data_IF_973227648593
#
_entry.id   IF_973227648593
#
_cell.length_a   1.000
_cell.length_b   1.000
_cell.length_c   1.000
_cell.angle_alpha   90.00
_cell.angle_beta   90.00
_cell.angle_gamma   90.00
#
_symmetry.space_group_name_H-M   'P 1'
#
loop_
_entity.id
_entity.type
_entity.pdbx_description
1 polymer ?
#
# COMPACT_ATOMS: atom_id res chain seq x y z
N UNK A 1 25.42 5.73 -9.28
CA UNK A 1 23.78 5.45 -9.46
C UNK A 1 22.52 6.22 -9.04
N UNK A 2 21.49 6.55 -9.26
CA UNK A 2 20.86 7.32 -8.95
C UNK A 2 20.27 7.08 -8.00
N UNK A 3 20.06 5.89 -7.64
CA UNK A 3 19.37 5.09 -6.34
C UNK A 3 20.27 4.97 -5.05
N UNK A 4 21.14 5.14 -5.36
CA UNK A 4 22.50 5.70 -4.52
C UNK A 4 22.37 6.60 -3.76
N UNK A 5 22.03 8.15 -4.54
CA UNK A 5 21.36 9.40 -4.53
C UNK A 5 20.92 9.99 -3.23
N UNK A 6 19.43 9.32 -4.34
CA UNK A 6 18.06 9.79 -3.56
C UNK A 6 17.33 8.90 -2.64
N UNK A 7 16.84 9.68 -1.68
CA UNK A 7 16.86 9.10 0.38
C UNK A 7 15.16 8.15 0.28
N UNK A 8 14.70 8.49 -0.83
CA UNK A 8 13.97 7.04 -0.99
C UNK A 8 13.73 6.69 -2.83
N UNK A 9 12.76 5.80 -3.05
CA UNK A 9 12.33 5.55 -4.24
C UNK A 9 10.69 5.30 -4.14
N UNK A 10 9.80 5.61 -5.26
CA UNK A 10 8.84 5.72 -5.62
C UNK A 10 8.98 4.83 -6.73
N UNK A 11 8.61 3.11 -6.72
CA UNK A 11 8.15 2.23 -8.20
C UNK A 11 7.07 2.17 -8.46
N UNK A 12 7.08 2.73 -9.74
CA UNK A 12 6.21 2.46 -10.67
C UNK A 12 6.00 1.05 -11.77
N UNK A 13 4.80 0.52 -11.23
CA UNK A 13 4.94 -1.44 -12.21
C UNK A 13 4.01 -1.12 -13.19
N UNK A 14 4.58 -1.15 -14.57
CA UNK A 14 3.25 -1.90 -15.36
C UNK A 14 2.13 -2.60 -14.88
N UNK A 15 2.34 -3.58 -14.57
CA UNK A 15 1.62 -4.57 -14.15
C UNK A 15 0.07 -4.61 -13.23
N UNK A 16 0.48 -3.38 -12.12
CA UNK A 16 0.29 -2.86 -11.18
C UNK A 16 -0.91 -2.13 -11.95
N UNK A 17 -0.35 -0.97 -12.89
CA UNK A 17 -1.25 -0.07 -14.04
C UNK A 17 -2.20 -0.81 -15.06
N UNK A 18 -1.92 -2.14 -15.30
CA UNK A 18 -2.74 -3.05 -16.62
C UNK A 18 -4.09 -2.92 -15.25
N UNK A 19 -3.39 -3.73 -14.40
CA UNK A 19 -4.34 -4.12 -13.11
C UNK A 19 -5.03 -3.23 -12.60
N UNK A 20 -5.41 -2.36 -13.45
CA UNK A 20 -5.99 -1.10 -12.73
C UNK A 20 -5.95 -0.42 -11.45
N UNK A 21 -5.21 -0.57 -11.03
CA UNK A 21 -4.01 0.00 -9.62
C UNK A 21 -3.31 1.33 -10.11
N UNK A 22 -4.15 2.37 -9.32
CA UNK A 22 -3.66 3.73 -9.86
C UNK A 22 -4.22 4.74 -8.85
N UNK A 23 -2.61 5.15 -8.52
CA UNK A 23 -1.33 5.01 -9.01
C UNK A 23 -0.60 3.75 -9.00
N UNK A 24 0.02 3.32 -9.67
CA UNK A 24 0.94 2.23 -9.80
C UNK A 24 1.51 2.17 -8.80
N UNK A 25 2.06 1.84 -7.36
CA UNK A 25 2.87 2.23 -6.61
C UNK A 25 3.02 0.98 -6.18
N UNK A 26 4.29 0.40 -6.26
CA UNK A 26 4.74 -1.19 -5.50
C UNK A 26 5.34 -0.61 -4.03
N UNK A 27 4.45 -1.14 -3.04
CA UNK A 27 4.50 -0.30 -1.93
C UNK A 27 5.36 -1.31 -0.90
N UNK A 28 6.02 -2.82 -1.53
CA UNK A 28 6.72 -3.79 -1.09
C UNK A 28 8.42 -2.95 -1.17
N UNK A 29 8.60 -2.10 -2.76
CA UNK A 29 10.14 -2.37 -3.19
C UNK A 29 9.87 -0.82 -2.78
N UNK A 30 8.92 -0.01 -2.86
CA UNK A 30 9.03 1.26 -2.39
C UNK A 30 9.62 1.88 -1.05
N UNK A 31 10.36 2.98 -0.70
CA UNK A 31 11.17 3.11 0.05
C UNK A 31 11.05 4.70 0.69
N UNK A 32 11.33 4.93 1.35
CA UNK A 32 11.49 6.12 2.46
C UNK A 32 12.97 6.13 3.44
N UNK A 33 14.17 6.42 3.50
CA UNK A 33 14.57 6.59 4.39
C UNK A 33 14.54 7.52 5.48
N UNK A 34 14.01 8.77 5.23
CA UNK A 34 13.34 9.65 6.28
C UNK A 34 12.40 9.33 6.72
N UNK A 35 11.20 8.24 6.20
CA UNK A 35 10.10 7.21 6.66
C UNK A 35 8.92 8.65 7.84
N UNK A 36 8.76 7.76 8.58
CA UNK A 36 7.56 8.70 9.35
C UNK A 36 7.79 9.87 10.01
N UNK A 37 9.29 10.41 9.93
CA UNK A 37 9.61 11.78 10.26
C UNK A 37 9.35 12.85 9.58
N UNK A 38 8.72 12.62 8.12
CA UNK A 38 8.05 13.58 7.35
C UNK A 38 6.63 13.19 7.78
N UNK A 39 6.15 12.70 8.20
CA UNK A 39 4.73 12.84 8.28
C UNK A 39 4.03 13.38 9.69
N UNK A 40 2.91 13.87 9.36
CA UNK A 40 2.00 14.33 10.27
C UNK A 40 1.55 13.62 11.37
N UNK A 41 1.75 13.73 13.14
CA UNK A 41 1.06 12.86 13.75
C UNK A 41 0.09 12.18 13.20
N UNK A 42 -0.74 12.65 13.20
CA UNK A 42 -2.37 12.53 12.27
C UNK A 42 -1.91 11.09 11.51
N UNK A 43 -1.23 11.16 10.31
CA UNK A 43 -1.21 10.19 9.29
C UNK A 43 -0.17 9.29 9.84
N UNK A 44 1.06 9.33 10.62
CA UNK A 44 1.47 8.40 11.47
C UNK A 44 0.95 7.60 12.33
N UNK A 45 -0.13 7.79 12.98
CA UNK A 45 -0.90 6.90 13.85
C UNK A 45 -1.46 5.90 12.75
N UNK A 46 -2.53 6.87 11.83
CA UNK A 46 -3.15 5.48 11.46
C UNK A 46 -2.73 4.66 10.55
N UNK A 47 -1.39 5.18 10.02
CA UNK A 47 -0.83 4.76 8.81
C UNK A 47 0.61 3.86 9.01
N UNK A 48 0.80 3.51 10.41
CA UNK A 48 1.86 2.68 10.67
C UNK A 48 2.07 1.63 10.30
N UNK A 49 0.93 0.30 10.11
CA UNK A 49 1.17 -0.89 10.30
C UNK A 49 0.38 -1.10 8.71
N UNK A 50 0.19 -0.13 7.80
CA UNK A 50 -0.40 -0.04 6.34
C UNK A 50 0.77 -0.45 5.12
N UNK A 51 1.79 -0.20 5.45
CA UNK A 51 3.01 -0.83 4.82
C UNK A 51 3.13 -2.63 4.97
N UNK A 52 2.81 -3.30 6.33
CA UNK A 52 3.32 -4.13 6.26
C UNK A 52 2.21 -5.44 6.41
N UNK A 53 0.87 -4.54 6.45
CA UNK A 53 -0.34 -5.24 6.21
C UNK A 53 -0.52 -5.10 4.60
N UNK A 54 0.01 -4.57 3.92
CA UNK A 54 -0.10 -4.84 2.50
C UNK A 54 1.24 -5.73 1.95
N UNK A 55 2.01 -5.20 2.52
CA UNK A 55 3.26 -6.43 2.14
C UNK A 55 2.94 -8.12 2.33
N UNK A 56 1.81 -7.84 3.78
CA UNK A 56 1.74 -9.35 3.83
C UNK A 56 0.50 -9.63 2.57
N UNK A 57 -0.36 -9.12 2.36
CA UNK A 57 -1.33 -9.31 1.36
C UNK A 57 -0.91 -9.90 0.10
N UNK A 58 0.12 -8.86 -0.38
CA UNK A 58 0.47 -9.25 -1.38
C UNK A 58 1.70 -10.73 -1.58
N UNK A 59 2.37 -11.22 -0.58
CA UNK A 59 2.73 -12.63 -0.27
C UNK A 59 1.25 -13.45 -0.35
N UNK A 60 0.20 -13.21 0.66
CA UNK A 60 -0.86 -13.96 1.05
C UNK A 60 -1.81 -14.03 -0.50
N UNK A 61 -1.72 -13.31 -1.35
CA UNK A 61 -2.46 -13.26 -2.87
C UNK A 61 -1.63 -14.56 -3.68
N UNK A 62 -0.73 -14.29 -4.03
CA UNK A 62 0.22 -15.64 -4.58
C UNK A 62 0.04 -16.62 -4.26
N UNK A 63 0.24 -16.91 -3.07
CA UNK A 63 -0.06 -18.34 -1.79
C UNK A 63 -1.69 -18.63 -2.50
N UNK A 64 -2.55 -17.88 -1.83
CA UNK A 64 -4.01 -18.10 -2.26
C UNK A 64 -4.19 -18.88 -3.76
N UNK A 65 -3.54 -18.23 -5.09
CA UNK A 65 -3.91 -18.51 -6.10
C UNK A 65 -3.63 -20.07 -6.30
N UNK A 66 -2.40 -20.90 -5.56
CA UNK A 66 -2.43 -22.26 -5.53
C UNK A 66 -3.37 -22.92 -3.76
N UNK A 67 -3.81 -22.17 -2.88
CA UNK A 67 -4.17 -23.12 -2.63
C UNK A 67 -5.66 -23.46 -2.26
N UNK A 68 -6.16 -24.49 -2.12
CA UNK A 68 -7.77 -25.07 -1.96
C UNK A 68 -8.38 -24.59 -0.94
N UNK A 69 -7.84 -24.40 0.23
CA UNK A 69 -8.40 -23.52 1.30
C UNK A 69 -7.63 -23.60 2.26
N UNK A 70 -8.50 -22.10 2.73
CA UNK A 70 -7.47 -21.27 3.35
C UNK A 70 -8.35 -21.11 4.83
N UNK A 71 -7.57 -20.82 5.84
CA UNK A 71 -7.89 -20.79 6.83
C UNK A 71 -8.53 -19.19 7.35
N UNK A 72 -9.32 -19.06 8.48
CA UNK A 72 -10.06 -17.95 8.76
C UNK A 72 -9.34 -16.76 8.47
N UNK A 73 -8.23 -17.41 9.21
CA UNK A 73 -7.29 -15.83 9.42
C UNK A 73 -6.51 -15.40 8.22
N UNK A 74 -6.04 -16.28 7.47
CA UNK A 74 -5.74 -15.74 6.12
C UNK A 74 -6.97 -15.04 4.72
N UNK A 75 -8.03 -15.58 5.12
CA UNK A 75 -9.20 -15.41 4.37
C UNK A 75 -9.66 -13.74 4.69
N UNK A 76 -9.34 -13.63 6.29
CA UNK A 76 -9.52 -12.62 6.83
C UNK A 76 -8.64 -11.39 6.36
N UNK A 77 -7.13 -11.18 6.30
CA UNK A 77 -6.51 -10.91 5.88
C UNK A 77 -6.46 -10.73 4.06
N UNK A 78 -6.51 -11.39 3.32
CA UNK A 78 -6.95 -11.52 2.44
C UNK A 78 -7.76 -10.51 2.05
N UNK A 79 -9.25 -10.45 2.70
CA UNK A 79 -10.21 -9.48 2.22
C UNK A 79 -9.93 -7.98 2.74
N UNK A 80 -9.17 -7.91 4.26
CA UNK A 80 -8.55 -6.53 4.60
C UNK A 80 -7.41 -5.51 3.49
N UNK A 81 -6.45 -6.94 3.44
CA UNK A 81 -4.92 -6.10 1.97
C UNK A 81 -6.18 -5.95 0.67
N UNK A 82 -7.37 -6.52 0.30
CA UNK A 82 -7.97 -5.88 -0.86
C UNK A 82 -8.82 -4.95 -1.09
N UNK A 83 -9.10 -4.37 0.22
CA UNK A 83 -9.98 -3.15 0.71
C UNK A 83 -8.62 -2.33 0.62
N UNK A 84 -7.91 -2.14 1.15
CA UNK A 84 -7.11 -1.15 1.63
C UNK A 84 -5.76 -1.33 0.06
N UNK A 85 -6.18 -1.79 -0.72
CA UNK A 85 -5.44 -1.78 -2.60
C UNK A 85 -6.32 -0.94 -2.72
N UNK A 86 -7.90 -1.58 -2.75
CA UNK A 86 -8.68 -0.09 -3.22
C UNK A 86 -8.47 1.24 -2.69
N UNK A 87 -8.67 1.09 -1.37
CA UNK A 87 -8.34 2.28 -1.01
C UNK A 87 -7.46 3.04 -1.68
N UNK A 88 -6.36 2.60 -1.92
CA UNK A 88 -5.23 3.50 -2.22
C UNK A 88 -5.45 3.75 -4.04
N UNK A 89 -6.50 3.33 -4.51
CA UNK A 89 -6.50 3.96 -5.46
C UNK A 89 -7.54 5.92 -5.84
N UNK A 90 -6.71 6.07 -6.65
CA UNK A 90 -6.48 8.12 -6.91
C UNK A 90 -6.70 8.11 -8.25
N UNK A 91 -7.64 8.87 -8.72
CA UNK A 91 -7.91 9.64 -10.10
C UNK A 91 -6.43 10.22 -9.91
N UNK A 92 -6.48 10.56 -11.53
CA UNK A 92 -5.23 11.71 -11.86
C UNK A 92 -5.74 13.21 -11.56
N UNK A 93 -5.46 13.61 -11.52
CA UNK A 93 -5.66 15.43 -10.77
C UNK A 93 -6.80 15.39 -9.79
N UNK A 94 -6.40 14.70 -8.77
CA UNK A 94 -7.39 14.46 -7.82
C UNK A 94 -6.77 14.53 -6.48
N UNK A 95 -6.59 15.32 -6.23
CA UNK A 95 -5.19 15.33 -4.80
C UNK A 95 -5.98 15.58 -3.65
N UNK A 96 -6.07 14.49 -2.62
CA UNK A 96 -6.87 14.86 -1.12
C UNK A 96 -6.00 15.47 -0.18
N UNK A 97 -6.56 16.74 0.18
CA UNK A 97 -5.80 16.84 1.53
C UNK A 97 -6.33 16.38 2.52
N UNK A 98 -5.25 16.12 3.71
CA UNK A 98 -3.87 15.39 4.53
C UNK A 98 -5.35 14.71 5.67
N UNK A 99 -6.19 15.53 5.89
CA UNK A 99 -7.96 15.34 6.62
C UNK A 99 -8.18 14.20 6.06
N UNK A 100 -8.32 14.28 4.81
CA UNK A 100 -9.34 13.27 4.07
C UNK A 100 -8.57 11.89 3.82
N UNK A 101 -7.54 11.83 3.29
CA UNK A 101 -6.44 10.78 3.88
C UNK A 101 -6.58 9.75 4.97
N UNK A 102 -6.63 10.96 6.01
CA UNK A 102 -6.79 10.41 7.40
C UNK A 102 -7.54 9.68 7.75
N UNK A 103 -8.88 10.12 7.60
CA UNK A 103 -9.91 9.65 7.39
C UNK A 103 -10.16 8.29 6.73
N UNK A 104 -9.62 8.84 5.26
CA UNK A 104 -9.76 7.42 4.54
C UNK A 104 -9.01 5.90 5.41
N UNK A 105 -7.99 6.20 5.67
CA UNK A 105 -6.89 5.10 6.45
C UNK A 105 -7.40 4.43 7.57
N UNK A 106 -8.16 5.48 8.03
CA UNK A 106 -8.91 5.00 9.62
C UNK A 106 -9.94 4.10 9.39
N UNK A 107 -10.72 4.44 8.44
CA UNK A 107 -11.83 3.59 8.21
C UNK A 107 -12.07 2.27 7.52
#
# INVERSE_FOLDING_TARGET
>A
NVISITDGQIFLQSDLFNANQRPAVDVGISVSRVGGDAQVKSIKKVSGTLKLELAQYRSLEAFAMFASDLDQTSRRQLARGARLTELLRQPQYSPYPVEQQVVSIWA
#
